data_IF_058800941827
#
_entry.id   IF_058800941827
#
_cell.length_a   1.000
_cell.length_b   1.000
_cell.length_c   1.000
_cell.angle_alpha   90.00
_cell.angle_beta   90.00
_cell.angle_gamma   90.00
#
_symmetry.space_group_name_H-M   'P 1'
#
loop_
_entity.id
_entity.type
_entity.pdbx_description
1 polymer ?
#
# COMPACT_ATOMS: atom_id res chain seq x y z
N UNK A 1 -18.25 21.01 -36.15
CA UNK A 1 -18.20 19.63 -36.42
C UNK A 1 -16.63 19.54 -36.24
N UNK A 2 -15.92 18.93 -34.88
CA UNK A 2 -14.62 17.67 -34.99
C UNK A 2 -14.36 17.61 -33.31
N UNK A 3 -15.22 16.72 -33.01
CA UNK A 3 -15.21 16.50 -31.86
C UNK A 3 -13.73 15.12 -31.45
N UNK A 4 -12.96 15.92 -30.31
CA UNK A 4 -11.79 15.59 -30.49
C UNK A 4 -12.39 13.54 -29.71
N UNK A 5 -12.72 12.75 -30.86
CA UNK A 5 -12.21 11.65 -30.33
C UNK A 5 -11.53 10.92 -29.67
N UNK A 6 -11.71 10.42 -28.49
CA UNK A 6 -11.02 9.88 -26.99
C UNK A 6 -10.51 8.71 -27.62
N UNK A 7 -8.75 8.97 -28.08
CA UNK A 7 -8.22 7.62 -28.61
C UNK A 7 -8.22 6.67 -27.24
N UNK A 8 -9.44 6.21 -27.25
CA UNK A 8 -9.01 4.32 -26.51
C UNK A 8 -8.19 3.33 -27.15
N UNK A 9 -6.67 3.98 -26.89
CA UNK A 9 -6.37 2.33 -27.75
C UNK A 9 -6.13 1.88 -26.24
N UNK A 10 -6.15 0.27 -25.98
CA UNK A 10 -6.37 -0.41 -25.33
C UNK A 10 -4.51 -0.87 -25.22
N UNK A 11 -3.95 -0.11 -24.07
CA UNK A 11 -2.59 -0.44 -23.73
C UNK A 11 -3.14 -1.32 -22.89
N UNK A 12 -2.72 -2.80 -22.92
CA UNK A 12 -2.45 -3.86 -21.82
C UNK A 12 -2.20 -3.23 -20.62
N UNK A 13 -2.36 -4.03 -19.50
CA UNK A 13 -1.88 -3.34 -18.05
C UNK A 13 -0.36 -4.06 -17.96
N UNK A 14 0.34 -4.39 -18.74
CA UNK A 14 1.45 -4.88 -18.81
C UNK A 14 2.25 -3.73 -19.44
N UNK A 15 1.86 -2.93 -20.11
CA UNK A 15 2.47 -2.21 -20.90
C UNK A 15 2.30 -0.70 -20.60
N UNK A 16 1.71 -0.33 -19.69
CA UNK A 16 1.57 0.81 -18.47
C UNK A 16 2.64 1.30 -17.99
N UNK A 17 3.10 2.59 -17.81
CA UNK A 17 4.06 2.84 -16.92
C UNK A 17 3.94 2.74 -15.51
N UNK A 18 4.37 2.78 -14.90
CA UNK A 18 4.62 2.27 -12.97
C UNK A 18 3.58 3.29 -12.41
N UNK A 19 4.31 4.47 -12.37
CA UNK A 19 3.48 5.48 -11.96
C UNK A 19 1.86 5.76 -12.36
N UNK A 20 1.68 5.07 -13.93
CA UNK A 20 0.19 5.25 -13.85
C UNK A 20 -0.45 4.35 -13.93
N UNK A 21 -0.23 2.96 -13.13
CA UNK A 21 -0.38 1.65 -12.91
C UNK A 21 -0.21 1.97 -11.17
N UNK A 22 0.06 2.65 -10.59
CA UNK A 22 0.13 2.87 -9.01
C UNK A 22 -1.26 3.77 -8.95
N UNK A 23 -1.52 4.86 -10.20
CA UNK A 23 -2.29 6.19 -9.57
C UNK A 23 -3.60 5.33 -9.89
N UNK A 24 -3.72 4.25 -11.07
CA UNK A 24 -5.34 3.72 -11.33
C UNK A 24 -5.43 2.29 -9.87
N UNK A 25 -4.40 1.99 -9.51
CA UNK A 25 -4.40 1.15 -8.61
C UNK A 25 -5.36 1.60 -7.34
N UNK A 26 -4.77 3.06 -6.83
CA UNK A 26 -5.27 4.01 -5.50
C UNK A 26 -6.39 4.30 -6.29
N UNK A 27 -6.57 4.80 -7.16
CA UNK A 27 -7.95 4.68 -7.42
C UNK A 27 -8.98 3.85 -7.47
N UNK A 28 -8.75 2.60 -7.94
CA UNK A 28 -9.76 1.58 -7.58
C UNK A 28 -9.52 1.20 -6.04
N UNK A 29 -8.73 1.63 -5.33
CA UNK A 29 -8.83 1.03 -3.71
C UNK A 29 -10.12 2.32 -2.89
N UNK A 30 -9.55 3.48 -3.44
CA UNK A 30 -10.19 4.61 -3.00
C UNK A 30 -11.77 4.60 -3.64
N UNK A 31 -12.18 3.98 -4.35
CA UNK A 31 -13.33 4.10 -4.52
C UNK A 31 -14.55 2.63 -4.01
N UNK A 32 -13.35 1.68 -3.41
CA UNK A 32 -13.79 0.33 -2.73
C UNK A 32 -13.77 0.88 -1.15
N UNK A 33 -13.04 1.60 -0.89
CA UNK A 33 -12.76 1.89 0.40
C UNK A 33 -14.28 2.81 0.81
N UNK A 34 -14.85 3.55 -0.53
CA UNK A 34 -16.10 4.97 -0.23
C UNK A 34 -17.33 3.82 0.09
N UNK A 35 -17.49 2.57 -0.14
CA UNK A 35 -18.50 1.77 0.06
C UNK A 35 -19.88 2.08 -0.67
N UNK A 36 -19.26 3.08 -1.89
CA UNK A 36 -20.72 3.59 -2.54
C UNK A 36 -20.89 2.39 -4.09
N UNK A 37 -20.01 0.92 -3.56
CA UNK A 37 -19.93 0.54 -5.15
C UNK A 37 -20.77 -0.78 -4.72
N UNK A 38 -21.67 -1.32 -5.72
CA UNK A 38 -22.11 -2.51 -5.82
C UNK A 38 -21.86 -3.55 -5.44
N UNK A 39 -22.07 -4.49 -5.26
CA UNK A 39 -20.94 -6.06 -5.19
C UNK A 39 -20.51 -6.69 -6.00
N UNK A 40 -21.40 -6.63 -7.14
CA UNK A 40 -20.85 -6.97 -8.09
C UNK A 40 -19.62 -6.06 -8.86
N UNK A 41 -20.00 -4.96 -9.03
CA UNK A 41 -18.77 -4.30 -9.32
C UNK A 41 -17.46 -3.93 -8.72
N UNK A 42 -18.03 -3.86 -7.08
CA UNK A 42 -17.00 -4.99 -6.11
C UNK A 42 -15.88 -5.92 -6.72
N UNK A 43 -16.50 -6.95 -7.31
CA UNK A 43 -15.81 -7.61 -7.90
C UNK A 43 -14.81 -8.02 -8.88
N UNK A 44 -15.22 -6.98 -9.68
CA UNK A 44 -14.83 -6.37 -11.04
C UNK A 44 -13.56 -5.55 -10.89
N UNK A 45 -13.56 -4.41 -9.87
CA UNK A 45 -12.34 -3.27 -9.41
C UNK A 45 -11.24 -4.18 -9.02
N UNK A 46 -11.63 -5.28 -7.77
CA UNK A 46 -10.75 -5.72 -7.30
C UNK A 46 -9.96 -6.92 -8.10
N UNK A 47 -10.71 -7.36 -8.77
CA UNK A 47 -9.95 -8.15 -9.68
C UNK A 47 -8.47 -7.47 -11.05
N UNK A 48 -9.18 -5.96 -11.53
CA UNK A 48 -8.30 -5.22 -11.97
C UNK A 48 -7.50 -4.21 -10.69
N UNK A 49 -7.56 -4.40 -9.80
CA UNK A 49 -6.80 -3.78 -8.99
C UNK A 49 -5.70 -4.70 -8.77
N UNK A 50 -5.81 -6.21 -8.59
CA UNK A 50 -4.92 -7.65 -8.37
C UNK A 50 -3.90 -7.60 -9.91
N UNK A 51 -4.60 -6.95 -10.91
CA UNK A 51 -3.74 -7.04 -12.14
C UNK A 51 -2.63 -5.82 -11.97
N UNK A 52 -3.26 -4.43 -11.68
CA UNK A 52 -2.42 -3.33 -11.90
C UNK A 52 -1.55 -3.75 -10.47
N UNK A 53 -2.09 -4.08 -9.42
CA UNK A 53 -0.93 -4.20 -8.44
C UNK A 53 0.16 -5.43 -8.97
N UNK A 54 -0.01 -6.68 -9.42
CA UNK A 54 1.37 -7.16 -10.39
C UNK A 54 1.53 -6.33 -11.05
N UNK A 55 1.84 -5.71 -11.66
CA UNK A 55 2.46 -4.96 -12.81
C UNK A 55 3.10 -4.03 -11.69
N UNK A 56 2.83 -3.70 -11.27
CA UNK A 56 3.62 -2.38 -10.50
C UNK A 56 4.58 -3.84 -9.80
N UNK A 57 4.18 -4.45 -8.88
CA UNK A 57 5.17 -5.46 -8.35
C UNK A 57 6.37 -6.00 -9.48
N UNK A 58 6.13 -6.54 -10.73
CA UNK A 58 6.96 -6.82 -11.55
C UNK A 58 7.68 -5.89 -12.21
N UNK A 59 7.59 -4.47 -12.42
CA UNK A 59 8.39 -3.36 -13.23
C UNK A 59 9.23 -3.07 -11.85
N UNK A 60 8.89 -3.18 -10.56
CA UNK A 60 9.66 -3.13 -9.31
C UNK A 60 10.69 -4.21 -8.95
N UNK A 61 10.51 -5.42 -9.26
CA UNK A 61 11.44 -6.33 -9.42
C UNK A 61 12.42 -6.42 -10.56
N UNK A 62 11.81 -5.90 -12.12
CA UNK A 62 12.86 -5.79 -12.89
C UNK A 62 13.69 -4.62 -12.97
N UNK A 63 13.07 -3.50 -12.14
CA UNK A 63 14.14 -2.56 -11.51
C UNK A 63 15.16 -3.52 -10.85
N UNK A 64 15.08 -3.58 -9.40
CA UNK A 64 15.33 -4.25 -9.07
C UNK A 64 17.19 -5.52 -8.65
N UNK A 65 16.59 -6.12 -10.04
CA UNK A 65 17.40 -7.31 -10.88
C UNK A 65 18.22 -6.29 -11.82
N UNK A 66 17.98 -4.90 -12.31
CA UNK A 66 18.84 -4.38 -13.31
C UNK A 66 20.04 -3.93 -12.64
N UNK A 67 19.44 -3.17 -11.35
CA UNK A 67 20.31 -2.51 -10.34
C UNK A 67 21.47 -3.65 -9.51
N UNK A 68 20.81 -4.68 -9.29
CA UNK A 68 21.79 -6.17 -8.94
C UNK A 68 23.00 -6.20 -9.98
N UNK A 69 22.83 -6.54 -11.39
CA UNK A 69 23.40 -6.76 -12.40
C UNK A 69 24.60 -5.68 -12.38
N UNK A 70 24.08 -4.34 -12.01
CA UNK A 70 25.04 -2.90 -12.61
C UNK A 70 25.98 -3.12 -11.42
N UNK A 71 25.42 -3.47 -9.83
CA UNK A 71 26.16 -3.73 -8.89
C UNK A 71 27.44 -4.24 -8.67
N UNK A 72 26.98 -5.91 -9.39
CA UNK A 72 28.25 -6.83 -9.59
C UNK A 72 28.89 -7.01 -10.68
N UNK A 73 28.69 -5.64 -11.48
CA UNK A 73 29.52 -5.14 -12.67
C UNK A 73 30.81 -4.47 -12.37
N UNK A 74 30.92 -4.06 -11.20
CA UNK A 74 31.83 -2.96 -10.85
C UNK A 74 31.58 -1.45 -10.94
N UNK A 75 30.42 -1.48 -11.51
CA UNK A 75 30.17 0.06 -11.67
C UNK A 75 29.27 0.30 -10.26
N UNK A 76 29.86 1.16 -9.68
CA UNK A 76 29.80 1.52 -7.98
C UNK A 76 28.51 1.87 -8.20
N UNK A 77 27.64 1.46 -7.74
CA UNK A 77 25.97 1.43 -7.28
C UNK A 77 26.06 1.56 -5.75
N UNK A 78 26.00 2.29 -5.00
CA UNK A 78 25.82 2.22 -3.13
C UNK A 78 24.18 2.73 -2.87
N UNK A 79 23.50 1.71 -2.86
CA UNK A 79 22.12 2.31 -2.27
C UNK A 79 21.86 1.49 -0.80
N UNK A 80 22.21 2.37 0.24
CA UNK A 80 21.99 1.84 1.71
C UNK A 80 20.75 1.52 1.67
N UNK A 81 19.67 0.53 1.63
CA UNK A 81 18.95 0.18 2.76
C UNK A 81 18.94 0.63 4.38
N UNK A 82 18.47 1.88 4.47
CA UNK A 82 18.07 2.14 5.90
C UNK A 82 17.30 0.82 6.10
N UNK A 83 18.14 0.14 7.28
CA UNK A 83 17.17 -1.25 7.97
C UNK A 83 15.94 -0.25 8.45
N UNK A 84 14.87 -0.69 7.75
CA UNK A 84 13.71 -0.85 8.82
C UNK A 84 13.93 -1.54 10.27
N UNK A 85 14.42 -1.01 11.13
CA UNK A 85 14.93 -1.86 12.63
C UNK A 85 12.89 -2.05 12.76
N UNK A 86 12.59 -3.22 12.77
CA UNK A 86 11.30 -3.66 13.73
C UNK A 86 11.72 -3.53 14.86
N UNK A 87 11.23 -2.46 15.44
CA UNK A 87 10.81 -2.64 16.88
C UNK A 87 9.62 -3.57 17.32
N UNK A 88 10.67 -4.14 17.76
CA UNK A 88 9.60 -5.18 18.70
C UNK A 88 8.62 -5.05 19.29
N UNK A 89 7.32 -5.31 18.62
CA UNK A 89 5.96 -4.82 19.20
C UNK A 89 6.32 -5.97 20.32
N UNK A 90 5.94 -5.69 21.34
CA UNK A 90 5.35 -6.42 22.70
C UNK A 90 6.29 -7.12 23.52
N UNK A 91 6.97 -6.71 24.56
CA UNK A 91 7.06 -7.57 25.36
C UNK A 91 6.70 -6.94 26.92
N UNK A 92 5.27 -6.92 27.06
CA UNK A 92 4.61 -6.79 28.05
C UNK A 92 4.65 -5.84 29.82
N UNK A 93 4.36 -4.97 30.01
CA UNK A 93 4.23 -3.73 31.35
C UNK A 93 2.79 -3.70 30.87
N UNK A 94 1.97 -4.96 32.32
CA UNK A 94 0.51 -4.38 32.85
C UNK A 94 0.66 -3.03 33.50
N UNK A 95 0.14 -2.44 33.03
CA UNK A 95 -0.70 -0.86 34.10
C UNK A 95 -1.60 -1.63 34.33
N UNK A 96 -1.65 -0.89 35.82
CA UNK A 96 -2.52 -1.29 36.80
C UNK A 96 -3.95 -0.25 36.57
N UNK A 97 -4.35 -0.54 35.30
CA UNK A 97 -5.77 0.75 34.93
C UNK A 97 -6.75 0.06 36.11
N UNK A 98 -6.91 0.21 37.16
CA UNK A 98 -8.31 0.64 37.61
C UNK A 98 -7.90 1.40 38.75
N UNK A 99 -8.55 2.78 38.71
CA UNK A 99 -7.94 4.01 40.02
C UNK A 99 -8.43 3.54 41.69
N UNK A 100 -7.68 3.93 42.17
CA UNK A 100 -8.05 4.56 43.46
C UNK A 100 -9.33 5.24 43.69
N UNK A 101 -10.47 4.36 44.21
CA UNK A 101 -11.77 4.95 44.40
C UNK A 101 -11.48 4.09 46.19
N UNK A 102 -10.96 4.70 46.81
CA UNK A 102 -11.19 4.97 48.59
C UNK A 102 -12.26 5.71 48.44
N UNK A 103 -13.22 5.49 48.50
CA UNK A 103 -14.36 6.03 49.27
C UNK A 103 -13.65 6.87 50.49
N UNK A 104 -13.69 8.56 50.58
CA UNK A 104 -13.04 9.09 51.94
C UNK A 104 -14.33 8.71 52.95
N UNK A 105 -13.77 8.91 54.53
CA UNK A 105 -14.29 8.32 55.17
C UNK A 105 -16.34 8.97 55.53
N UNK A 106 -17.02 8.12 56.45
CA UNK A 106 -18.23 8.46 56.87
C UNK A 106 -18.22 7.37 57.91
N UNK A 107 -18.10 8.12 59.42
CA UNK A 107 -18.75 7.63 60.35
C UNK A 107 -17.81 7.00 61.53
N UNK A 108 -17.44 7.44 62.72
CA UNK A 108 -17.75 7.46 63.93
C UNK A 108 -17.42 6.24 64.73
N UNK A 109 -16.57 5.70 65.39
CA UNK A 109 -17.01 5.09 67.07
C UNK A 109 -16.18 6.21 68.09
#
# INVERSE_FOLDING_TARGET
MNNEEAKTSGTSPSDMPFEEALARLEEHVRQMEAGSVPLEQMIRRYEEAQKLAAVCRTKLESMKKKIEVLSRSGGKVRWQEAADEEEPADAGQSEDFFPGISHGDSEKL
#
